data_IF_761391329538
#
_entry.id   IF_761391329538
#
_cell.length_a   1.000
_cell.length_b   1.000
_cell.length_c   1.000
_cell.angle_alpha   90.00
_cell.angle_beta   90.00
_cell.angle_gamma   90.00
#
_symmetry.space_group_name_H-M   'P 1'
#
loop_
_entity.id
_entity.type
_entity.pdbx_description
1 polymer ?
#
# COMPACT_ATOMS: atom_id res chain seq x y z
N UNK A 1 10.01 10.09 21.24
CA UNK A 1 10.91 9.40 21.90
C UNK A 1 11.46 8.18 21.54
N UNK A 2 12.67 8.51 20.88
CA UNK A 2 13.63 8.43 19.61
C UNK A 2 14.02 6.75 20.25
N UNK A 3 13.82 6.55 21.07
CA UNK A 3 14.24 4.73 21.77
C UNK A 3 13.49 3.74 21.05
N UNK A 4 12.25 3.98 20.66
CA UNK A 4 11.57 2.72 19.75
C UNK A 4 12.35 2.22 18.47
N UNK A 5 12.40 3.52 17.51
CA UNK A 5 12.93 3.52 16.44
C UNK A 5 14.03 2.81 16.09
N UNK A 6 15.06 2.95 17.53
CA UNK A 6 16.13 1.94 17.21
C UNK A 6 16.38 0.27 17.13
N UNK A 7 15.00 0.18 17.95
CA UNK A 7 15.26 -1.34 17.73
C UNK A 7 14.93 -2.60 16.64
N UNK A 8 13.48 -1.59 15.82
CA UNK A 8 13.08 -2.57 14.60
C UNK A 8 14.02 -2.08 13.42
N UNK A 9 15.64 -1.25 13.29
CA UNK A 9 15.95 -1.18 12.58
C UNK A 9 17.44 -2.19 12.05
N UNK A 10 17.40 -3.29 12.84
CA UNK A 10 18.68 -4.15 12.45
C UNK A 10 18.28 -4.87 10.99
N UNK A 11 17.15 -4.77 10.75
CA UNK A 11 17.22 -5.84 9.47
C UNK A 11 16.59 -5.10 8.48
N UNK A 12 16.44 -3.85 8.42
CA UNK A 12 15.86 -2.98 7.25
C UNK A 12 17.11 -2.33 6.05
N UNK A 13 17.35 -2.79 5.25
CA UNK A 13 18.47 -1.91 4.71
C UNK A 13 17.89 -0.66 4.76
N UNK A 14 18.97 0.30 4.67
CA UNK A 14 19.23 1.36 4.72
C UNK A 14 18.19 2.52 3.78
N UNK A 15 17.51 1.82 2.62
CA UNK A 15 16.98 2.28 1.75
C UNK A 15 15.35 2.50 1.98
N UNK A 16 15.02 1.51 2.88
CA UNK A 16 13.64 1.16 3.41
C UNK A 16 13.73 1.93 4.07
N UNK A 17 14.64 2.35 5.27
CA UNK A 17 14.35 2.90 6.35
C UNK A 17 13.93 4.22 5.61
N UNK A 18 14.94 5.22 4.76
CA UNK A 18 14.61 6.40 4.37
C UNK A 18 13.39 6.65 3.11
N UNK A 19 13.50 5.19 2.76
CA UNK A 19 12.33 5.33 2.08
C UNK A 19 10.63 5.83 3.19
N UNK A 20 11.04 4.80 3.99
CA UNK A 20 9.44 4.97 5.04
C UNK A 20 9.67 6.39 5.31
N UNK A 21 10.48 7.01 5.76
CA UNK A 21 10.61 8.41 6.41
C UNK A 21 10.18 9.66 5.75
N UNK A 22 10.73 9.16 4.06
CA UNK A 22 10.03 10.18 2.93
C UNK A 22 8.15 10.10 3.14
N UNK A 23 7.63 8.68 2.93
CA UNK A 23 6.55 8.48 3.23
C UNK A 23 5.65 9.01 4.26
N UNK A 24 6.43 9.10 5.23
CA UNK A 24 5.73 9.63 6.44
C UNK A 24 5.87 11.26 6.23
N UNK A 25 6.60 11.82 6.05
CA UNK A 25 6.46 13.23 5.59
C UNK A 25 5.50 13.90 4.57
N UNK A 26 5.38 12.97 3.49
CA UNK A 26 4.56 12.92 2.62
C UNK A 26 3.38 13.35 3.02
N UNK A 27 2.91 12.08 3.71
CA UNK A 27 1.29 11.45 4.45
C UNK A 27 1.13 12.78 5.01
N UNK A 28 2.19 13.37 5.72
CA UNK A 28 1.61 14.69 7.25
C UNK A 28 1.10 15.90 6.24
N UNK A 29 1.82 16.20 5.03
CA UNK A 29 1.80 17.14 4.11
C UNK A 29 0.19 16.89 3.22
N UNK A 30 -0.54 15.73 3.13
CA UNK A 30 -1.22 15.40 1.61
C UNK A 30 -2.71 15.38 2.39
N UNK A 31 -3.63 15.28 1.62
CA UNK A 31 -5.24 15.39 2.20
C UNK A 31 -5.48 14.34 1.36
N UNK A 32 -4.98 13.68 0.62
CA UNK A 32 -5.44 12.14 -0.29
C UNK A 32 -3.85 11.66 -0.15
N UNK A 33 -4.20 10.20 0.12
CA UNK A 33 -2.95 9.43 -0.21
C UNK A 33 -3.30 8.17 -1.40
N UNK A 34 -2.34 8.50 -2.85
CA UNK A 34 -2.97 7.13 -3.74
C UNK A 34 -1.75 5.78 -2.92
N UNK A 35 -2.43 4.77 -2.96
CA UNK A 35 -1.61 3.64 -2.80
C UNK A 35 -1.17 3.19 -3.80
N UNK A 36 -0.18 2.65 -4.64
CA UNK A 36 -0.23 1.95 -5.48
C UNK A 36 0.40 0.33 -5.15
N UNK A 37 -0.32 -0.67 -5.77
CA UNK A 37 -0.19 -2.34 -5.28
C UNK A 37 -0.20 -2.90 -6.80
N UNK A 38 0.85 -3.71 -6.72
CA UNK A 38 1.08 -4.49 -8.16
C UNK A 38 0.43 -5.59 -8.07
N UNK A 39 -0.88 -5.67 -8.94
CA UNK A 39 -2.03 -6.32 -9.24
C UNK A 39 -1.69 -8.08 -8.95
N UNK A 40 -0.56 -8.39 -10.36
CA UNK A 40 -0.02 -9.52 -10.56
C UNK A 40 0.67 -10.39 -9.50
N UNK A 41 0.47 -9.67 -8.20
CA UNK A 41 1.21 -10.33 -7.01
C UNK A 41 0.31 -10.24 -5.44
N UNK A 42 0.49 -11.29 -5.12
CA UNK A 42 -0.34 -11.31 -3.50
C UNK A 42 -0.16 -10.14 -3.23
N UNK A 43 -1.46 -9.66 -2.30
CA UNK A 43 -1.19 -8.62 -1.57
C UNK A 43 -0.38 -8.78 -0.03
N UNK A 44 0.32 -7.60 -0.07
CA UNK A 44 1.69 -8.20 1.03
C UNK A 44 1.36 -7.60 2.15
N UNK A 45 1.86 -8.41 3.46
CA UNK A 45 1.48 -7.35 5.01
C UNK A 45 2.60 -6.06 4.79
N UNK A 46 3.36 -5.93 3.81
CA UNK A 46 3.48 -4.49 3.65
C UNK A 46 2.86 -3.75 3.49
N UNK A 47 2.12 -4.29 2.06
CA UNK A 47 0.71 -3.44 1.43
C UNK A 47 -0.01 -2.86 2.61
N UNK A 48 -0.70 -3.99 3.43
CA UNK A 48 -1.73 -3.55 4.01
C UNK A 48 -0.89 -2.38 5.18
N UNK A 49 0.27 -2.63 5.71
CA UNK A 49 0.88 -1.65 6.76
C UNK A 49 1.01 -0.21 6.17
N UNK A 50 1.39 -0.33 4.72
CA UNK A 50 1.08 0.90 4.05
C UNK A 50 -0.18 1.89 4.17
N UNK A 51 -1.12 0.81 4.25
CA UNK A 51 -2.99 1.34 4.04
C UNK A 51 -2.99 1.77 5.13
N UNK A 52 -2.85 0.77 6.44
CA UNK A 52 -2.96 1.42 7.84
C UNK A 52 -2.37 2.22 8.15
N UNK A 53 -1.22 3.07 7.60
CA UNK A 53 -0.65 4.05 8.14
C UNK A 53 -1.06 5.35 7.53
N UNK A 54 -1.79 5.11 6.30
CA UNK A 54 -2.75 6.07 5.51
C UNK A 54 -3.62 6.39 6.29
N UNK A 55 -4.41 5.45 7.05
CA UNK A 55 -5.78 5.65 8.02
C UNK A 55 -5.43 6.43 9.08
N UNK A 56 -4.29 6.04 9.87
CA UNK A 56 -4.02 5.74 10.78
C UNK A 56 -3.45 7.89 10.82
N UNK A 57 -3.03 8.42 9.56
CA UNK A 57 -2.50 9.33 9.67
C UNK A 57 -3.89 10.49 9.63
N UNK A 58 -5.30 9.69 9.12
CA UNK A 58 -6.31 10.52 9.06
C UNK A 58 -6.26 10.65 7.22
N UNK A 59 -5.80 10.70 6.28
CA UNK A 59 -5.73 10.74 5.02
C UNK A 59 -6.67 10.28 4.26
N UNK A 60 -7.50 10.85 2.94
CA UNK A 60 -8.35 9.96 1.91
C UNK A 60 -7.29 9.14 1.42
N UNK A 61 -7.84 7.80 1.01
CA UNK A 61 -7.16 6.67 0.45
C UNK A 61 -7.47 6.61 -0.96
N UNK A 62 -7.07 6.59 -2.22
CA UNK A 62 -6.95 5.65 -3.07
C UNK A 62 -6.21 4.35 -3.01
N UNK A 63 -6.35 3.16 -3.52
CA UNK A 63 -6.23 2.32 -4.13
C UNK A 63 -6.16 1.98 -5.32
N UNK A 64 -4.87 2.21 -5.93
CA UNK A 64 -4.45 1.94 -7.62
C UNK A 64 -3.77 0.33 -7.60
N UNK A 65 -4.47 -0.42 -8.47
CA UNK A 65 -3.98 -1.54 -9.18
C UNK A 65 -3.28 -1.73 -9.95
N UNK A 66 -1.91 -1.52 -10.16
CA UNK A 66 -0.82 -1.19 -11.38
C UNK A 66 -0.67 -2.46 -11.56
N UNK A 67 -0.15 -2.34 -13.57
CA UNK A 67 0.07 -3.80 -14.38
C UNK A 67 -1.41 -4.80 -14.65
N UNK A 68 -2.42 -4.32 -14.29
CA UNK A 68 -3.67 -4.89 -14.39
C UNK A 68 -4.00 -5.62 -16.06
N UNK A 69 -3.07 -5.34 -16.79
CA UNK A 69 -2.97 -5.89 -18.31
C UNK A 69 -2.03 -7.49 -18.11
N UNK A 70 -1.61 -7.39 -17.05
CA UNK A 70 -0.33 -8.98 -16.84
C UNK A 70 -1.64 -10.12 -16.29
N UNK A 71 -2.82 -9.65 -15.55
CA UNK A 71 -3.99 -10.49 -15.20
C UNK A 71 -4.25 -11.20 -15.61
N UNK A 72 -4.32 -12.69 -15.56
CA UNK A 72 -5.03 -13.89 -16.23
C UNK A 72 -6.32 -13.68 -15.30
N UNK A 73 -7.41 -14.40 -15.71
CA UNK A 73 -8.76 -15.23 -14.89
C UNK A 73 -8.32 -15.89 -13.62
N UNK A 74 -7.57 -16.55 -13.24
CA UNK A 74 -7.22 -16.94 -12.46
C UNK A 74 -6.65 -15.81 -11.14
N UNK A 75 -5.85 -15.57 -11.53
CA UNK A 75 -5.30 -13.87 -10.78
C UNK A 75 -6.18 -13.12 -10.43
N UNK A 76 -6.50 -12.63 -11.41
CA UNK A 76 -8.58 -12.01 -10.93
C UNK A 76 -9.40 -11.89 -10.08
N UNK A 77 -9.65 -13.42 -10.37
CA UNK A 77 -10.28 -13.97 -9.06
C UNK A 77 -9.94 -14.28 -7.76
N UNK A 78 -8.18 -14.46 -8.32
CA UNK A 78 -7.46 -14.67 -6.41
C UNK A 78 -7.79 -12.89 -5.91
N UNK A 79 -7.60 -12.08 -6.74
CA UNK A 79 -7.04 -10.57 -6.27
C UNK A 79 -8.56 -10.15 -5.87
N UNK A 80 -9.64 -10.61 -6.15
CA UNK A 80 -11.22 -10.02 -5.92
C UNK A 80 -11.53 -10.67 -4.36
N UNK A 81 -10.89 -11.83 -4.32
CA UNK A 81 -10.81 -12.58 -2.80
C UNK A 81 -10.35 -11.97 -1.87
N UNK A 82 -9.23 -11.61 -2.26
CA UNK A 82 -7.75 -10.73 -1.40
C UNK A 82 -8.42 -9.59 -0.88
N UNK A 83 -9.31 -8.74 -1.87
CA UNK A 83 -9.50 -7.41 -1.76
C UNK A 83 -10.83 -7.82 -0.65
N UNK A 84 -11.75 -8.52 -0.96
CA UNK A 84 -12.95 -9.05 -0.21
C UNK A 84 -12.68 -9.63 1.51
N UNK A 85 -11.13 -10.07 1.64
CA UNK A 85 -10.98 -10.51 2.77
C UNK A 85 -10.42 -9.22 3.63
N UNK A 86 -9.59 -8.97 2.64
CA UNK A 86 -8.03 -7.74 3.67
C UNK A 86 -8.58 -6.26 3.45
N UNK A 87 -9.97 -5.65 2.37
CA UNK A 87 -10.23 -4.43 2.72
C UNK A 87 -11.43 -4.29 3.20
N UNK A 88 -12.13 -5.29 3.58
CA UNK A 88 -13.28 -4.99 3.84
C UNK A 88 -13.49 -3.39 4.98
N UNK A 89 -12.64 -3.57 5.82
CA UNK A 89 -12.17 -2.43 6.77
C UNK A 89 -12.59 -0.91 5.59
N UNK A 90 -12.04 -1.06 4.64
CA UNK A 90 -11.55 0.15 3.63
C UNK A 90 -12.75 0.04 2.39
N UNK A 91 -13.36 -0.61 2.77
CA UNK A 91 -14.45 -0.51 1.28
C UNK A 91 -15.32 1.05 0.44
N UNK A 92 -14.91 2.09 1.97
CA UNK A 92 -15.18 3.24 1.44
C UNK A 92 -13.74 4.42 0.28
N UNK A 93 -12.90 3.68 0.13
CA UNK A 93 -11.57 4.20 -0.49
C UNK A 93 -12.11 3.51 -1.94
N UNK A 94 -11.75 4.67 -2.87
CA UNK A 94 -12.11 4.20 -4.21
C UNK A 94 -10.86 3.78 -4.58
N UNK A 95 -11.04 2.15 -5.51
CA UNK A 95 -10.13 1.22 -6.22
C UNK A 95 -10.00 1.67 -7.64
N UNK A 96 -8.93 1.71 -8.41
CA UNK A 96 -8.75 1.88 -9.47
C UNK A 96 -7.37 0.99 -10.23
N UNK A 97 -8.33 0.81 -11.75
CA UNK A 97 -6.89 -0.19 -12.11
C UNK A 97 -6.43 0.47 -13.29
N UNK A 98 -4.65 0.17 -12.79
CA UNK A 98 -4.08 1.12 -14.05
C UNK A 98 -3.07 0.07 -14.86
N UNK A 99 -2.54 0.63 -15.83
CA UNK A 99 -1.63 -0.43 -16.44
C UNK A 99 -0.53 0.91 -17.00
N UNK A 100 0.77 0.88 -16.15
CA UNK A 100 1.85 1.81 -17.19
C UNK A 100 2.59 0.93 -18.23
N UNK A 101 2.73 1.98 -19.33
CA UNK A 101 3.60 1.26 -20.24
C UNK A 101 4.65 1.28 -20.16
N UNK A 102 5.67 0.58 -19.84
CA UNK A 102 6.99 0.34 -19.69
C UNK A 102 8.19 1.14 -20.40
#
# INVERSE_FOLDING_TARGET
>A
DPAGIRKRSKNASGSEFYASLRTQTALERSEVAVVLLEASEVISDQDMKIIRNVIDAGRGLVVAFNKWDLLDDERRWNLEREIEREFGHISWAPRVNISAES
#
